data_IF_467752594665
#
_entry.id   IF_467752594665
#
_cell.length_a   1.000
_cell.length_b   1.000
_cell.length_c   1.000
_cell.angle_alpha   90.00
_cell.angle_beta   90.00
_cell.angle_gamma   90.00
#
_symmetry.space_group_name_H-M   'P 1'
#
loop_
_entity.id
_entity.type
_entity.pdbx_description
1 polymer ?
#
# COMPACT_ATOMS: atom_id res chain seq x y z
N UNK A 1 -53.90 -2.54 -12.71
CA UNK A 1 -52.47 -3.32 -12.82
C UNK A 1 -51.52 -2.09 -13.47
N UNK A 2 -50.75 -1.52 -12.55
CA UNK A 2 -49.66 -0.37 -13.08
C UNK A 2 -48.95 -1.21 -12.77
N UNK A 3 -48.03 -1.52 -13.82
CA UNK A 3 -46.63 -1.89 -13.29
C UNK A 3 -45.58 -1.33 -13.49
N UNK A 4 -45.49 -0.65 -12.32
CA UNK A 4 -44.10 0.22 -12.05
C UNK A 4 -43.45 -0.67 -11.95
N UNK A 5 -42.31 -0.40 -12.73
CA UNK A 5 -41.23 -0.61 -12.10
C UNK A 5 -40.28 -0.40 -11.32
N UNK A 6 -40.40 -0.78 -9.95
CA UNK A 6 -39.63 0.16 -8.68
C UNK A 6 -37.79 -0.19 -8.92
N UNK A 7 -37.25 -0.41 -10.49
CA UNK A 7 -35.93 -0.46 -10.35
C UNK A 7 -35.50 1.37 -11.20
N UNK A 8 -36.58 1.63 -12.05
CA UNK A 8 -36.36 3.59 -12.09
C UNK A 8 -35.78 4.38 -11.29
N UNK A 9 -34.73 3.82 -10.47
CA UNK A 9 -34.08 4.85 -9.52
C UNK A 9 -33.07 5.77 -10.64
N UNK A 10 -33.92 6.91 -10.72
CA UNK A 10 -33.43 8.26 -11.75
C UNK A 10 -32.58 8.93 -10.82
N UNK A 11 -31.50 8.12 -10.20
CA UNK A 11 -29.78 9.07 -9.93
C UNK A 11 -29.44 9.83 -10.83
N UNK A 12 -29.02 11.04 -10.52
CA UNK A 12 -28.58 11.83 -11.58
C UNK A 12 -26.82 11.39 -11.53
N UNK A 13 -26.80 10.58 -13.43
CA UNK A 13 -25.38 10.79 -14.23
C UNK A 13 -24.29 11.22 -13.35
N UNK A 14 -24.37 11.75 -12.41
CA UNK A 14 -22.75 12.14 -12.18
C UNK A 14 -22.28 10.61 -11.04
N UNK A 15 -23.25 9.65 -11.38
CA UNK A 15 -22.76 8.59 -10.05
C UNK A 15 -22.18 7.46 -10.67
N UNK A 16 -20.47 7.17 -11.42
CA UNK A 16 -20.18 6.60 -12.02
C UNK A 16 -18.90 7.54 -12.21
N UNK A 17 -18.00 7.60 -10.89
CA UNK A 17 -16.76 7.91 -11.20
C UNK A 17 -16.30 6.68 -12.03
N UNK A 18 -15.15 6.80 -12.83
CA UNK A 18 -14.84 5.30 -13.79
C UNK A 18 -13.52 4.81 -12.61
N UNK A 19 -13.56 3.64 -12.38
CA UNK A 19 -12.68 3.24 -11.64
C UNK A 19 -10.76 3.65 -12.05
N UNK A 20 -10.97 4.54 -11.21
CA UNK A 20 -9.35 5.12 -11.41
C UNK A 20 -8.59 4.21 -10.88
N UNK A 21 -7.37 3.15 -12.04
CA UNK A 21 -6.99 2.56 -12.05
C UNK A 21 -5.89 2.88 -12.31
N UNK A 22 -4.90 2.28 -11.49
CA UNK A 22 -3.35 2.79 -11.93
C UNK A 22 -3.21 1.52 -13.16
N UNK A 23 -2.43 2.07 -13.85
CA UNK A 23 -2.16 1.46 -15.19
C UNK A 23 -0.74 0.31 -14.96
N UNK A 24 -0.68 -0.62 -15.59
CA UNK A 24 0.66 -1.55 -15.45
C UNK A 24 1.90 -1.19 -15.41
N UNK A 25 2.09 -0.06 -16.16
CA UNK A 25 3.17 1.16 -16.54
C UNK A 25 3.62 1.39 -15.21
N UNK A 26 2.92 2.09 -14.70
CA UNK A 26 2.88 2.90 -13.46
C UNK A 26 3.56 1.73 -12.29
N UNK A 27 2.53 0.77 -12.09
CA UNK A 27 3.80 -0.16 -11.05
C UNK A 27 4.52 -0.90 -11.23
N UNK A 28 5.05 -0.99 -12.83
CA UNK A 28 6.31 -1.36 -12.89
C UNK A 28 7.13 -0.34 -12.54
N UNK A 29 6.86 1.05 -12.78
CA UNK A 29 7.92 2.21 -12.42
C UNK A 29 7.88 2.44 -10.90
N UNK A 30 6.91 1.81 -10.42
CA UNK A 30 6.39 1.88 -8.72
C UNK A 30 7.92 0.45 -8.43
N UNK A 31 7.48 -0.67 -8.74
CA UNK A 31 8.57 -1.91 -8.18
C UNK A 31 10.25 -1.50 -8.55
N UNK A 32 10.37 -0.97 -9.25
CA UNK A 32 11.19 -0.23 -9.84
C UNK A 32 12.32 0.82 -8.78
N UNK A 33 11.04 1.82 -8.30
CA UNK A 33 11.59 2.76 -7.46
C UNK A 33 12.04 1.71 -6.23
N UNK A 34 10.88 0.46 -5.63
CA UNK A 34 10.97 0.12 -4.68
C UNK A 34 12.14 -1.19 -4.40
N UNK A 35 12.83 -1.23 -5.35
CA UNK A 35 13.92 -1.92 -5.83
C UNK A 35 15.02 -1.17 -5.13
N UNK A 36 15.44 -0.21 -5.00
CA UNK A 36 15.92 0.81 -4.70
C UNK A 36 16.20 0.75 -2.85
N UNK A 37 16.70 0.51 -2.06
CA UNK A 37 16.16 0.43 -0.82
C UNK A 37 16.12 1.49 -0.08
N UNK A 38 17.49 2.83 -0.24
CA UNK A 38 16.63 4.42 0.41
C UNK A 38 15.64 5.24 -0.78
N UNK A 39 15.13 4.75 -1.58
CA UNK A 39 14.35 5.61 -2.23
C UNK A 39 13.06 5.11 -2.05
N UNK A 40 12.99 3.51 -1.82
CA UNK A 40 11.56 2.84 -1.85
C UNK A 40 11.40 3.22 -0.13
N UNK A 41 11.91 3.97 0.90
CA UNK A 41 12.26 4.34 2.33
C UNK A 41 11.18 5.29 2.06
N UNK A 42 11.64 6.26 1.49
CA UNK A 42 11.49 7.53 1.08
C UNK A 42 10.36 7.63 0.14
N UNK A 43 9.85 6.50 -0.90
CA UNK A 43 8.77 6.71 -1.73
C UNK A 43 7.56 6.14 -0.66
N UNK A 44 7.61 5.26 -0.09
CA UNK A 44 6.77 4.34 0.81
C UNK A 44 6.46 6.06 1.51
N UNK A 45 6.69 6.47 2.48
CA UNK A 45 6.82 7.63 3.45
C UNK A 45 5.61 9.04 2.41
N UNK A 46 6.63 9.45 1.17
CA UNK A 46 5.85 10.40 0.50
C UNK A 46 4.38 9.94 0.41
N UNK A 47 4.38 8.58 -0.47
CA UNK A 47 2.91 7.97 -0.83
C UNK A 47 1.88 7.44 0.16
N UNK A 48 1.92 7.29 1.52
CA UNK A 48 1.41 7.01 2.63
C UNK A 48 1.39 8.73 3.09
N UNK A 49 1.74 9.70 3.49
CA UNK A 49 1.74 10.83 3.78
C UNK A 49 1.22 12.13 2.49
N UNK A 50 1.48 11.79 1.54
CA UNK A 50 0.95 12.88 0.97
C UNK A 50 -0.65 12.95 0.63
N UNK A 51 -0.93 13.94 0.35
CA UNK A 51 -2.44 14.31 0.10
C UNK A 51 -3.04 14.10 -1.33
N UNK A 52 -1.79 14.46 -2.15
CA UNK A 52 -2.45 13.86 -4.03
C UNK A 52 -1.83 12.96 -4.49
N UNK A 53 -2.25 11.84 -3.74
CA UNK A 53 -1.43 10.55 -4.13
C UNK A 53 -2.58 9.50 -4.49
N UNK A 54 -2.96 9.21 -5.52
CA UNK A 54 -3.51 7.83 -6.22
C UNK A 54 -3.83 6.69 -4.68
N UNK A 55 -5.38 6.33 -4.50
CA UNK A 55 -5.57 5.80 -3.27
C UNK A 55 -5.02 4.55 -3.50
N UNK A 56 -5.22 3.47 -4.08
CA UNK A 56 -4.46 2.27 -4.16
C UNK A 56 -3.16 2.59 -3.87
N UNK A 57 -2.12 3.70 -4.33
CA UNK A 57 -0.84 3.98 -3.79
C UNK A 57 -1.05 4.31 -2.74
N UNK A 58 -1.27 5.10 -2.18
CA UNK A 58 -1.46 5.34 -0.73
C UNK A 58 -1.73 3.93 0.38
N UNK A 59 -2.47 3.12 0.23
CA UNK A 59 -2.85 2.18 1.10
C UNK A 59 -1.68 0.83 0.55
N UNK A 60 -1.27 0.92 -0.69
CA UNK A 60 0.17 -0.03 -0.72
C UNK A 60 0.90 0.75 -0.08
N UNK A 61 1.62 1.95 0.52
CA UNK A 61 2.42 2.43 0.93
C UNK A 61 2.23 2.05 2.27
N UNK A 62 1.21 2.50 2.72
CA UNK A 62 0.79 2.64 4.41
C UNK A 62 1.22 0.67 4.65
N UNK A 63 0.82 -0.54 3.91
CA UNK A 63 0.68 -2.34 4.31
C UNK A 63 2.41 -2.20 4.17
N UNK A 64 2.87 -1.23 3.06
CA UNK A 64 4.68 -1.34 2.55
C UNK A 64 5.31 -0.96 4.28
N UNK A 65 4.97 0.04 4.90
CA UNK A 65 5.38 0.69 5.96
C UNK A 65 5.49 -0.24 7.43
N UNK A 66 4.25 -1.00 7.82
CA UNK A 66 3.69 -1.93 8.43
C UNK A 66 4.50 -3.00 8.63
N UNK A 67 4.68 -3.42 7.06
CA UNK A 67 5.66 -4.61 6.87
C UNK A 67 7.09 -4.16 6.68
N UNK A 68 7.51 -3.25 7.12
CA UNK A 68 9.03 -2.56 7.11
C UNK A 68 9.54 -2.59 8.50
N UNK A 69 7.94 -2.33 9.52
CA UNK A 69 8.59 -2.26 10.94
C UNK A 69 8.20 -3.78 11.54
N UNK A 70 7.23 -4.33 11.04
CA UNK A 70 7.25 -5.96 11.35
C UNK A 70 8.75 -6.41 11.07
N UNK A 71 9.35 -6.34 9.96
CA UNK A 71 10.73 -6.58 9.29
C UNK A 71 11.78 -6.50 10.03
N UNK A 72 11.72 -4.90 10.82
CA UNK A 72 12.85 -4.31 11.75
C UNK A 72 12.58 -4.81 12.81
N UNK A 73 11.64 -5.09 13.62
CA UNK A 73 11.18 -5.65 14.63
C UNK A 73 11.18 -6.98 15.08
N UNK A 74 11.66 -7.97 14.13
CA UNK A 74 12.30 -9.49 13.55
C UNK A 74 13.66 -9.35 13.80
N UNK A 75 13.99 -8.32 13.13
CA UNK A 75 15.55 -8.46 12.67
C UNK A 75 16.01 -8.11 14.08
N UNK A 76 15.99 -6.90 14.80
CA UNK A 76 15.93 -7.25 15.91
C UNK A 76 15.92 -7.78 17.76
N UNK A 77 14.83 -8.60 17.00
CA UNK A 77 14.84 -9.76 17.66
C UNK A 77 15.41 -11.06 17.94
N UNK A 78 16.12 -11.13 16.49
CA UNK A 78 16.91 -12.48 16.30
C UNK A 78 18.40 -12.10 16.52
N UNK A 79 18.63 -10.63 16.48
CA UNK A 79 20.11 -9.91 16.54
C UNK A 79 19.92 -9.86 18.00
N UNK A 80 19.10 -9.68 19.06
CA UNK A 80 19.59 -9.76 20.77
C UNK A 80 19.40 -11.04 21.15
N UNK A 81 18.87 -12.19 20.71
CA UNK A 81 18.65 -13.74 20.89
C UNK A 81 19.62 -14.10 20.23
N UNK A 82 20.33 -14.36 18.90
CA UNK A 82 21.41 -14.47 18.44
C UNK A 82 22.72 -14.25 19.40
N UNK A 83 22.78 -13.30 19.84
CA UNK A 83 24.63 -12.97 20.63
C UNK A 83 24.27 -13.88 22.53
N UNK A 84 23.23 -14.44 22.58
CA UNK A 84 23.23 -14.59 23.88
C UNK A 84 23.96 -16.26 23.59
N UNK A 85 24.54 -17.33 23.47
CA UNK A 85 25.35 -18.10 23.15
C UNK A 85 26.94 -18.63 23.31
N UNK A 86 27.25 -17.69 24.45
CA UNK A 86 28.70 -18.23 24.37
C UNK A 86 28.95 -19.53 25.26
N UNK A 87 28.64 -21.07 24.83
CA UNK A 87 29.39 -22.10 25.12
C UNK A 87 30.54 -21.76 24.83
N UNK A 88 31.24 -21.66 25.61
CA UNK A 88 32.75 -21.93 25.92
C UNK A 88 32.75 -22.87 26.54
N UNK A 89 33.79 -24.27 25.86
CA UNK A 89 34.21 -24.94 25.79
C UNK A 89 34.20 -25.74 27.24
#
# INVERSE_FOLDING_TARGET
MDHRDPYVSDAPRGARGGFDVISVGNWLLTLVLLAIPLVNLVALLYWAFAGAVHPSKRTFAQAGLILTVISASFYLLLLFTGTAVPLTP
#
